data_IF_599505187858
#
_entry.id   IF_599505187858
#
_cell.length_a   1.000
_cell.length_b   1.000
_cell.length_c   1.000
_cell.angle_alpha   90.00
_cell.angle_beta   90.00
_cell.angle_gamma   90.00
#
_symmetry.space_group_name_H-M   'P 1'
#
loop_
_entity.id
_entity.type
_entity.pdbx_description
1 polymer ?
#
# COMPACT_ATOMS: atom_id res chain seq x y z
N UNK A 1 -17.17 -43.31 -2.74
CA UNK A 1 -15.76 -42.97 -3.85
C UNK A 1 -16.57 -42.99 -5.07
N UNK A 2 -16.76 -41.64 -5.69
CA UNK A 2 -17.36 -41.38 -7.08
C UNK A 2 -16.52 -41.89 -8.40
N UNK A 3 -16.27 -43.43 -8.84
CA UNK A 3 -15.07 -43.96 -9.79
C UNK A 3 -16.41 -44.25 -10.96
N UNK A 4 -16.36 -42.99 -11.93
CA UNK A 4 -16.86 -42.70 -13.03
C UNK A 4 -16.20 -42.11 -14.44
N UNK A 5 -15.79 -42.31 -15.29
CA UNK A 5 -14.79 -41.74 -15.69
C UNK A 5 -14.48 -40.47 -16.46
N UNK A 6 -13.67 -40.07 -16.68
CA UNK A 6 -13.31 -38.68 -17.15
C UNK A 6 -14.47 -37.63 -17.17
N UNK A 7 -15.16 -37.24 -16.44
CA UNK A 7 -16.88 -36.44 -16.47
C UNK A 7 -15.95 -35.11 -16.34
N UNK A 8 -15.82 -34.55 -17.61
CA UNK A 8 -15.46 -33.00 -18.13
C UNK A 8 -16.40 -31.94 -17.50
N UNK A 9 -17.68 -32.44 -17.21
CA UNK A 9 -19.04 -32.06 -16.88
C UNK A 9 -19.00 -31.63 -15.56
N UNK A 10 -18.73 -30.35 -15.52
CA UNK A 10 -19.05 -29.77 -13.65
C UNK A 10 -17.55 -29.32 -13.43
N UNK A 11 -16.49 -29.74 -13.61
CA UNK A 11 -14.54 -29.21 -13.54
C UNK A 11 -15.37 -27.54 -13.52
N UNK A 12 -15.71 -26.64 -14.23
CA UNK A 12 -15.69 -25.66 -14.43
C UNK A 12 -16.41 -25.07 -13.21
N UNK A 13 -17.04 -25.88 -11.91
CA UNK A 13 -18.03 -25.37 -10.54
C UNK A 13 -17.43 -26.16 -9.89
N UNK A 14 -16.29 -27.06 -9.82
CA UNK A 14 -15.56 -27.76 -9.16
C UNK A 14 -14.15 -26.90 -8.49
N UNK A 15 -14.44 -26.10 -7.48
CA UNK A 15 -13.40 -25.36 -6.59
C UNK A 15 -12.02 -26.71 -6.14
N UNK A 16 -11.39 -26.69 -6.34
CA UNK A 16 -10.07 -27.38 -6.07
C UNK A 16 -8.78 -26.35 -6.26
N UNK A 17 -7.70 -26.93 -5.73
CA UNK A 17 -6.75 -26.26 -6.01
C UNK A 17 -6.17 -25.66 -7.36
N UNK A 18 -6.60 -26.29 -8.44
CA UNK A 18 -6.09 -26.09 -9.74
C UNK A 18 -7.21 -25.90 -10.54
N UNK A 19 -8.16 -24.87 -9.99
CA UNK A 19 -9.65 -24.26 -10.45
C UNK A 19 -8.60 -23.35 -11.59
N UNK A 20 -9.29 -23.04 -13.10
CA UNK A 20 -8.51 -22.37 -14.05
C UNK A 20 -8.83 -20.72 -13.34
N UNK A 21 -9.89 -20.78 -12.44
CA UNK A 21 -10.25 -18.75 -12.12
C UNK A 21 -9.59 -18.46 -11.19
N UNK A 22 -10.04 -17.44 -11.12
CA UNK A 22 -9.41 -16.04 -10.33
C UNK A 22 -9.61 -16.30 -8.93
N UNK A 23 -9.00 -16.64 -7.83
CA UNK A 23 -9.04 -16.47 -6.43
C UNK A 23 -9.09 -15.49 -5.81
N UNK A 24 -10.33 -15.35 -4.75
CA UNK A 24 -10.43 -14.37 -4.55
C UNK A 24 -9.41 -13.45 -3.68
N UNK A 25 -8.32 -14.32 -3.09
CA UNK A 25 -7.57 -14.19 -1.97
C UNK A 25 -6.92 -13.41 -0.75
N UNK A 26 -8.39 -13.07 -0.78
CA UNK A 26 -8.55 -11.72 0.46
C UNK A 26 -8.40 -12.98 1.58
N UNK A 27 -7.15 -11.64 3.00
CA UNK A 27 -7.09 -13.04 4.21
C UNK A 27 -8.11 -13.40 4.68
N UNK A 28 -8.62 -14.14 4.85
CA UNK A 28 -9.80 -14.44 6.34
C UNK A 28 -9.56 -14.46 7.62
N UNK A 29 -10.50 -14.22 8.17
CA UNK A 29 -10.21 -14.90 9.58
C UNK A 29 -8.91 -15.90 10.00
N UNK A 30 -9.47 -16.99 9.06
CA UNK A 30 -8.10 -17.95 9.61
C UNK A 30 -6.59 -17.61 9.40
N UNK A 31 -6.50 -16.07 8.98
CA UNK A 31 -5.41 -15.86 8.16
C UNK A 31 -4.85 -16.75 6.89
N UNK A 32 -5.83 -17.42 6.22
CA UNK A 32 -5.51 -18.23 4.90
C UNK A 32 -5.85 -17.38 3.98
N UNK A 33 -5.57 -17.40 2.35
CA UNK A 33 -6.25 -16.79 1.44
C UNK A 33 -7.26 -17.22 0.90
N UNK A 34 -8.52 -16.49 0.71
CA UNK A 34 -9.53 -16.68 0.25
C UNK A 34 -9.98 -17.37 -0.68
N UNK A 35 -10.37 -18.40 -0.74
CA UNK A 35 -10.34 -19.76 -1.91
C UNK A 35 -11.91 -19.44 -3.07
N UNK A 36 -12.40 -18.45 -2.42
CA UNK A 36 -14.10 -18.21 -3.10
C UNK A 36 -13.81 -17.49 -4.64
N UNK A 37 -14.38 -17.92 -5.73
CA UNK A 37 -13.77 -17.76 -6.75
C UNK A 37 -14.31 -15.78 -6.78
N UNK A 38 -13.28 -14.98 -7.44
CA UNK A 38 -13.31 -13.63 -7.55
C UNK A 38 -14.28 -13.19 -8.42
N UNK A 39 -15.12 -12.13 -8.02
CA UNK A 39 -15.91 -10.98 -9.21
C UNK A 39 -14.61 -10.93 -10.41
N UNK A 40 -15.00 -10.51 -11.67
CA UNK A 40 -14.48 -10.41 -12.45
C UNK A 40 -14.19 -8.95 -12.50
N UNK A 41 -14.94 -8.17 -11.89
CA UNK A 41 -14.42 -6.53 -11.95
C UNK A 41 -13.37 -6.15 -10.78
N UNK A 42 -13.18 -6.60 -10.08
CA UNK A 42 -12.53 -6.03 -8.48
C UNK A 42 -11.44 -7.04 -8.11
N UNK A 43 -11.24 -8.55 -8.53
CA UNK A 43 -10.71 -9.38 -8.42
C UNK A 43 -10.89 -10.07 -6.87
N UNK A 44 -12.32 -9.60 -5.85
CA UNK A 44 -12.67 -10.47 -4.78
C UNK A 44 -13.95 -10.93 -4.64
N UNK A 45 -14.27 -11.98 -3.95
CA UNK A 45 -15.68 -12.53 -3.70
C UNK A 45 -16.83 -11.24 -3.48
N UNK A 46 -18.07 -11.92 -3.45
CA UNK A 46 -18.76 -11.01 -2.56
C UNK A 46 -18.91 -10.67 -1.27
N UNK A 47 -17.98 -11.15 -0.68
CA UNK A 47 -18.64 -11.23 1.17
C UNK A 47 -16.78 -10.36 1.28
N UNK A 48 -15.70 -10.53 0.12
CA UNK A 48 -14.55 -9.96 0.69
C UNK A 48 -14.68 -8.41 -0.45
N UNK A 49 -15.80 -7.71 -0.52
CA UNK A 49 -16.41 -6.52 -1.21
C UNK A 49 -16.30 -6.86 -2.51
N UNK A 50 -16.68 -8.11 -3.35
CA UNK A 50 -16.40 -8.49 -4.42
C UNK A 50 -17.76 -7.57 -5.47
N UNK A 51 -18.60 -7.46 -4.80
CA UNK A 51 -20.20 -6.90 -4.99
C UNK A 51 -19.93 -5.22 -4.40
N UNK A 52 -18.97 -4.94 -3.57
CA UNK A 52 -19.05 -3.51 -3.73
C UNK A 52 -18.58 -3.21 -4.53
N UNK A 53 -18.69 -1.57 -5.12
CA UNK A 53 -19.32 -0.33 -5.92
C UNK A 53 -18.34 0.76 -5.59
N UNK A 54 -18.40 0.91 -4.12
CA UNK A 54 -17.78 1.81 -3.45
C UNK A 54 -19.03 3.27 -3.68
N UNK A 55 -18.41 4.51 -3.36
CA UNK A 55 -19.03 5.53 -3.61
C UNK A 55 -18.88 6.08 -5.08
N UNK A 56 -19.88 6.71 -6.02
CA UNK A 56 -19.46 6.64 -6.97
C UNK A 56 -19.97 8.13 -7.30
N UNK A 57 -20.59 9.01 -6.35
CA UNK A 57 -20.69 10.05 -6.05
C UNK A 57 -19.52 10.92 -5.38
N UNK A 58 -18.97 12.11 -5.90
CA UNK A 58 -18.30 13.41 -5.15
C UNK A 58 -18.36 12.92 -3.58
N UNK A 59 -19.60 13.61 -3.28
CA UNK A 59 -19.93 13.74 -1.82
C UNK A 59 -20.23 12.66 -0.76
N UNK A 60 -20.28 11.32 -1.66
CA UNK A 60 -19.97 10.19 -1.29
C UNK A 60 -18.50 9.76 -1.05
N UNK A 61 -17.85 10.06 -1.61
CA UNK A 61 -16.18 9.69 -1.44
C UNK A 61 -15.91 11.04 -0.92
N UNK A 62 -16.03 12.32 -0.68
CA UNK A 62 -15.57 13.17 0.73
C UNK A 62 -16.54 12.35 2.06
N UNK A 63 -17.61 11.89 1.84
CA UNK A 63 -18.05 11.79 3.15
C UNK A 63 -17.34 10.04 3.73
N UNK A 64 -16.88 9.47 2.94
CA UNK A 64 -16.16 8.19 3.30
C UNK A 64 -14.19 8.97 3.40
N UNK A 65 -14.07 9.86 3.17
CA UNK A 65 -12.94 9.78 3.69
C UNK A 65 -12.58 10.61 4.58
N UNK A 66 -13.98 11.39 4.70
CA UNK A 66 -14.03 12.32 6.04
C UNK A 66 -14.11 11.02 7.31
N UNK A 67 -15.03 10.00 7.00
CA UNK A 67 -14.82 9.24 8.40
C UNK A 67 -13.56 8.29 8.63
N UNK A 68 -13.17 8.29 7.29
CA UNK A 68 -11.42 7.38 7.78
C UNK A 68 -10.55 8.50 8.15
N UNK A 69 -10.63 9.84 8.52
CA UNK A 69 -9.78 11.02 8.59
C UNK A 69 -9.44 10.81 10.14
N UNK A 70 -8.41 9.45 10.52
CA UNK A 70 -7.77 9.17 11.92
C UNK A 70 -7.42 10.93 12.48
N UNK A 71 -5.92 11.38 11.70
CA UNK A 71 -4.84 12.25 12.56
C UNK A 71 -4.48 13.41 11.22
N UNK A 72 -5.51 13.03 10.24
CA UNK A 72 -4.71 14.42 9.13
C UNK A 72 -3.31 14.04 8.73
N UNK A 73 -2.17 13.39 9.41
CA UNK A 73 -0.43 13.54 8.62
C UNK A 73 -0.87 13.06 7.49
N UNK A 74 -1.57 12.16 6.63
CA UNK A 74 -1.55 11.38 5.34
C UNK A 74 -2.06 12.22 4.48
N UNK A 75 -2.69 13.42 4.74
CA UNK A 75 -3.61 14.32 4.00
C UNK A 75 -2.64 14.75 2.41
N UNK A 76 -3.09 14.61 1.69
CA UNK A 76 -2.40 15.35 0.37
C UNK A 76 -1.18 16.29 0.44
N UNK A 77 -1.96 17.43 1.19
CA UNK A 77 -1.16 18.68 1.88
C UNK A 77 0.03 18.48 2.85
N UNK A 78 -0.62 17.64 4.23
CA UNK A 78 0.71 17.45 5.15
C UNK A 78 1.73 16.52 4.08
N UNK A 79 1.36 15.82 3.25
CA UNK A 79 2.55 14.87 2.70
C UNK A 79 3.13 15.80 1.67
N UNK A 80 2.49 16.84 0.76
CA UNK A 80 3.25 17.61 0.29
C UNK A 80 4.22 18.47 1.01
N UNK A 81 3.91 19.82 2.28
CA UNK A 81 4.65 20.11 3.12
C UNK A 81 5.68 19.20 3.74
N UNK A 82 5.54 18.13 3.85
CA UNK A 82 6.62 17.24 4.29
C UNK A 82 7.80 16.98 3.27
N UNK A 83 7.64 17.00 1.94
CA UNK A 83 8.41 16.50 1.29
C UNK A 83 8.93 17.92 0.56
N UNK A 84 8.32 19.26 0.94
CA UNK A 84 9.24 20.63 1.04
C UNK A 84 10.20 20.80 2.01
N UNK A 85 9.70 20.63 3.25
CA UNK A 85 10.71 20.86 4.34
C UNK A 85 11.32 19.62 4.06
N UNK A 86 11.39 18.18 3.99
CA UNK A 86 12.54 17.52 3.52
C UNK A 86 13.52 17.81 2.17
N UNK A 87 12.97 18.68 1.54
CA UNK A 87 13.75 19.32 0.48
C UNK A 87 14.39 20.23 0.78
N UNK A 88 14.22 21.65 1.88
CA UNK A 88 14.84 22.23 2.34
C UNK A 88 15.69 22.21 3.21
N UNK A 89 15.66 21.05 3.93
CA UNK A 89 16.51 20.36 5.36
C UNK A 89 17.70 19.35 4.47
N UNK A 90 17.59 19.15 3.47
CA UNK A 90 18.71 18.25 2.61
C UNK A 90 19.60 19.47 2.24
N UNK A 91 18.96 20.57 1.26
CA UNK A 91 19.86 22.03 0.96
C UNK A 91 20.61 22.37 2.26
N UNK A 92 20.15 22.50 2.89
CA UNK A 92 20.75 23.48 4.41
C UNK A 92 21.80 22.43 4.66
N UNK A 93 21.44 20.97 4.81
CA UNK A 93 22.82 19.57 5.53
C UNK A 93 23.76 19.77 4.61
N UNK A 94 23.47 20.02 3.23
CA UNK A 94 24.52 20.08 2.08
C UNK A 94 25.65 21.23 2.25
N UNK A 95 24.52 22.59 2.61
CA UNK A 95 25.47 23.68 3.00
C UNK A 95 26.27 23.68 4.34
N UNK A 96 25.93 23.37 4.83
CA UNK A 96 26.39 22.95 6.49
C UNK A 96 27.23 22.09 6.14
N UNK A 97 27.39 20.90 5.49
CA UNK A 97 28.42 20.07 4.97
C UNK A 97 29.53 20.98 4.11
N UNK A 98 29.38 21.23 3.21
CA UNK A 98 30.37 22.29 2.86
C UNK A 98 31.21 23.01 3.43
N UNK A 99 30.67 23.59 4.39
CA UNK A 99 31.22 25.35 5.23
C UNK A 99 32.10 23.90 6.47
N UNK A 100 31.72 23.09 6.88
CA UNK A 100 32.28 22.16 7.40
C UNK A 100 33.63 21.53 7.03
N UNK A 101 33.35 21.47 5.70
CA UNK A 101 34.76 20.64 4.87
C UNK A 101 35.46 21.83 4.33
N UNK A 102 35.69 22.93 4.28
CA UNK A 102 36.23 24.10 4.62
C UNK A 102 37.22 24.53 5.68
N UNK A 103 35.89 24.51 6.23
CA UNK A 103 36.27 25.03 7.68
C UNK A 103 38.04 23.60 8.48
N UNK A 104 37.39 22.65 8.18
CA UNK A 104 38.23 21.81 8.18
C UNK A 104 39.19 21.88 7.51
N UNK A 105 39.70 21.76 6.33
CA UNK A 105 40.68 22.22 5.13
C UNK A 105 41.00 23.70 5.18
N UNK A 106 40.75 24.68 5.93
CA UNK A 106 41.57 25.75 6.46
C UNK A 106 42.26 25.08 7.52
N UNK A 107 42.03 24.22 8.61
CA UNK A 107 42.65 24.01 9.87
C UNK A 107 41.69 24.52 10.90
N UNK A 108 40.73 25.27 10.71
CA UNK A 108 40.25 26.05 11.93
C UNK A 108 39.28 25.04 12.77
N UNK A 109 38.92 23.70 11.88
CA UNK A 109 37.71 22.85 12.70
C UNK A 109 39.27 21.49 12.42
N UNK A 110 38.84 20.89 13.66
CA UNK A 110 39.41 19.53 13.85
C UNK A 110 38.66 18.35 12.84
N UNK A 111 39.16 17.61 12.11
CA UNK A 111 38.60 16.43 11.16
C UNK A 111 37.35 15.70 12.57
N UNK A 112 37.93 15.63 13.34
CA UNK A 112 36.86 14.94 14.38
C UNK A 112 35.88 15.55 15.36
N UNK A 113 35.30 17.08 15.23
CA UNK A 113 34.85 17.99 15.59
C UNK A 113 33.62 17.88 16.58
N UNK A 114 32.81 16.94 14.96
CA UNK A 114 31.64 16.40 16.04
C UNK A 114 31.45 15.90 16.54
N UNK A 115 32.86 15.00 17.46
CA UNK A 115 32.73 13.80 18.66
C UNK A 115 33.37 14.58 19.81
N UNK A 116 33.59 15.61 19.62
CA UNK A 116 34.33 15.95 20.59
C UNK A 116 33.15 16.82 21.56
#
# INVERSE_FOLDING_TARGET
MIAKGNVKIGIKWRFGTDWPGQRCGAKTRKGTACQRPANKKNGRCRVHGGASTGPRTEEGRARISEANLRHGRYTKDKLKKRRENAAKGRKVRAEIKHIETSLIEQGVLKRNWRKD
#
